data_IF_678435135346
#
_entry.id   IF_678435135346
#
_cell.length_a   1.000
_cell.length_b   1.000
_cell.length_c   1.000
_cell.angle_alpha   90.00
_cell.angle_beta   90.00
_cell.angle_gamma   90.00
#
_symmetry.space_group_name_H-M   'P 1'
#
loop_
_entity.id
_entity.type
_entity.pdbx_description
1 polymer ?
#
# COMPACT_ATOMS: atom_id res chain seq x y z
N UNK A 1 1.63 18.44 32.57
CA UNK A 1 1.43 17.61 32.32
C UNK A 1 1.19 18.14 30.91
N UNK A 2 2.28 17.78 30.12
CA UNK A 2 2.38 17.91 28.76
C UNK A 2 3.11 16.43 27.64
N UNK A 3 2.38 16.12 26.95
CA UNK A 3 2.82 15.15 26.27
C UNK A 3 1.91 14.98 24.81
N UNK A 4 2.38 15.95 24.09
CA UNK A 4 1.88 16.17 22.59
C UNK A 4 0.40 15.43 21.86
N UNK A 5 0.15 16.09 21.40
CA UNK A 5 -1.35 15.84 20.51
C UNK A 5 0.07 15.90 19.12
N UNK A 6 0.44 14.41 18.70
CA UNK A 6 0.63 14.22 17.50
C UNK A 6 -0.59 14.68 16.28
N UNK A 7 -0.49 16.07 16.24
CA UNK A 7 -1.38 16.20 14.90
C UNK A 7 -1.07 14.98 13.81
N UNK A 8 -2.00 14.47 13.51
CA UNK A 8 -2.41 13.44 12.62
C UNK A 8 -2.36 14.35 11.58
N UNK A 9 -1.63 14.51 10.95
CA UNK A 9 -1.29 15.08 9.13
C UNK A 9 -2.80 13.78 8.66
N UNK A 10 -3.67 14.93 7.92
CA UNK A 10 -4.09 14.03 7.07
C UNK A 10 -3.71 13.59 5.78
N UNK A 11 -4.05 11.78 5.49
CA UNK A 11 -3.31 10.94 4.39
C UNK A 11 -4.23 11.55 3.26
N UNK A 12 -3.07 12.66 2.87
CA UNK A 12 -3.59 12.87 0.98
C UNK A 12 -3.78 11.64 0.30
N UNK A 13 -4.63 11.11 -0.62
CA UNK A 13 -4.83 10.00 -1.19
C UNK A 13 -4.61 10.62 -2.82
N UNK A 14 -3.62 10.41 -3.57
CA UNK A 14 -4.31 10.69 -5.13
C UNK A 14 -5.31 9.73 -5.48
N UNK A 15 -5.57 8.70 -5.32
CA UNK A 15 -7.10 8.04 -5.94
C UNK A 15 -8.13 8.39 -4.39
N UNK A 16 -9.05 8.50 -5.44
CA UNK A 16 -10.37 8.77 -4.30
C UNK A 16 -10.84 7.60 -4.16
N UNK A 17 -10.97 7.11 -4.87
CA UNK A 17 -11.03 5.10 -4.78
C UNK A 17 -10.58 4.40 -3.68
N UNK A 18 -9.61 4.96 -3.29
CA UNK A 18 -8.93 4.63 -1.78
C UNK A 18 -9.91 5.13 -0.49
N UNK A 19 -10.27 6.60 -1.04
CA UNK A 19 -10.78 7.26 -0.13
C UNK A 19 -11.65 7.27 0.50
N UNK A 20 -12.77 6.40 -0.08
CA UNK A 20 -14.44 6.08 0.05
C UNK A 20 -14.12 4.19 -0.01
N UNK A 21 -13.96 3.75 1.02
CA UNK A 21 -14.33 2.26 1.42
C UNK A 21 -13.15 1.83 0.71
N UNK A 22 -11.80 1.58 0.28
CA UNK A 22 -10.76 0.70 -0.48
C UNK A 22 -10.04 -0.50 0.61
N UNK A 23 -11.19 -0.73 1.33
CA UNK A 23 -10.74 -2.02 2.35
C UNK A 23 -11.00 -3.42 0.97
N UNK A 24 -11.72 -3.59 0.87
CA UNK A 24 -11.79 -4.65 -0.42
C UNK A 24 -11.24 -4.42 -2.00
N UNK A 25 -10.24 -3.65 -1.74
CA UNK A 25 -9.48 -3.58 -2.91
C UNK A 25 -8.72 -4.54 -2.93
N UNK A 26 -8.47 -5.25 -4.31
CA UNK A 26 -7.43 -6.56 -4.48
C UNK A 26 -6.57 -5.83 -5.14
N UNK A 27 -5.01 -5.78 -4.84
CA UNK A 27 -4.26 -5.11 -5.33
C UNK A 27 -3.39 -6.45 -6.19
N UNK A 28 -2.73 -6.11 -7.44
CA UNK A 28 -2.03 -6.95 -7.74
C UNK A 28 -1.17 -6.42 -8.65
N UNK A 29 0.17 -7.04 -8.36
CA UNK A 29 1.50 -6.85 -8.89
C UNK A 29 1.57 -6.82 -10.68
N UNK A 30 2.27 -5.96 -11.10
CA UNK A 30 2.60 -5.36 -12.43
C UNK A 30 3.27 -5.96 -12.91
N UNK A 31 4.00 -7.22 -13.28
CA UNK A 31 4.72 -7.72 -13.90
C UNK A 31 5.78 -8.06 -12.29
N UNK A 32 6.87 -8.56 -12.45
CA UNK A 32 8.11 -8.52 -11.62
C UNK A 32 8.94 -7.59 -11.06
N UNK A 33 9.41 -7.48 -10.15
CA UNK A 33 10.31 -6.68 -10.02
C UNK A 33 11.46 -7.47 -9.31
N UNK A 34 12.97 -7.84 -9.71
CA UNK A 34 13.77 -8.15 -9.52
C UNK A 34 14.60 -7.73 -8.16
N UNK A 35 14.69 -8.36 -6.89
CA UNK A 35 15.77 -8.10 -6.06
C UNK A 35 16.77 -7.22 -5.73
N UNK A 36 17.38 -7.53 -6.91
CA UNK A 36 18.46 -5.90 -7.13
C UNK A 36 17.68 -5.20 -7.12
N UNK A 37 16.35 -4.09 -7.33
CA UNK A 37 16.28 -2.91 -7.76
C UNK A 37 16.49 -2.35 -5.91
N UNK A 38 16.26 -3.41 -5.33
CA UNK A 38 16.17 -2.85 -3.66
C UNK A 38 17.89 -2.79 -3.39
N UNK A 39 18.44 -3.67 -4.09
CA UNK A 39 20.35 -3.48 -3.69
C UNK A 39 20.66 -2.15 -4.30
N UNK A 40 19.84 -1.80 -5.48
CA UNK A 40 20.49 -0.56 -6.11
C UNK A 40 19.59 0.56 -5.45
N UNK A 41 19.30 0.36 -4.50
CA UNK A 41 18.15 1.72 -3.76
C UNK A 41 17.62 2.41 -4.34
N UNK A 42 17.03 1.07 -5.65
CA UNK A 42 15.82 1.88 -6.54
C UNK A 42 14.30 2.35 -6.02
N UNK A 43 13.99 1.02 -4.93
CA UNK A 43 12.84 0.28 -4.26
C UNK A 43 13.45 -0.04 -2.65
N UNK A 44 12.77 0.69 -1.75
CA UNK A 44 12.89 0.08 -0.54
C UNK A 44 12.26 -0.93 -0.19
N UNK A 45 13.66 -1.77 0.91
CA UNK A 45 12.97 -3.07 1.30
C UNK A 45 10.90 -3.24 1.12
N UNK A 46 10.85 -2.27 2.29
CA UNK A 46 9.11 -2.22 2.96
C UNK A 46 8.14 -2.17 1.46
N UNK A 47 8.26 -1.14 0.37
CA UNK A 47 7.76 -1.76 -0.61
C UNK A 47 7.91 -2.80 -1.38
N UNK A 48 8.99 -3.11 -1.52
CA UNK A 48 9.43 -4.55 -2.27
C UNK A 48 8.53 -6.13 -1.52
N UNK A 49 8.30 -5.90 -0.16
CA UNK A 49 8.01 -6.71 0.39
C UNK A 49 6.20 -6.71 0.52
N UNK A 50 5.84 -5.28 0.60
CA UNK A 50 4.65 -5.05 0.20
C UNK A 50 4.18 -5.48 -1.46
N UNK A 51 5.04 -5.08 -1.93
CA UNK A 51 4.24 -5.29 -3.72
C UNK A 51 4.69 -6.40 -4.23
N UNK A 52 5.31 -7.31 -3.31
CA UNK A 52 5.31 -9.36 -3.19
C UNK A 52 4.24 -9.80 -3.27
N UNK A 53 3.91 -9.26 -1.48
CA UNK A 53 2.33 -9.52 -1.13
C UNK A 53 1.19 -9.26 -2.14
N UNK A 54 0.96 -7.86 -2.96
CA UNK A 54 0.18 -8.01 -3.71
C UNK A 54 -0.21 -9.18 -4.95
N UNK A 55 0.00 -10.09 -4.69
CA UNK A 55 -0.55 -10.78 -5.58
C UNK A 55 -2.00 -11.17 -6.52
N UNK A 56 -2.99 -10.67 -5.61
CA UNK A 56 -4.22 -10.40 -6.51
C UNK A 56 -4.97 -11.45 -5.85
N UNK A 57 -4.36 -11.47 -4.43
CA UNK A 57 -6.04 -12.75 -3.75
C UNK A 57 -5.72 -11.91 -2.30
N UNK A 58 -5.18 -11.06 -1.97
CA UNK A 58 -5.33 -10.19 -0.71
C UNK A 58 -5.82 -8.97 -0.71
N UNK A 59 -7.01 -8.36 0.11
CA UNK A 59 -7.65 -7.24 -0.16
C UNK A 59 -6.78 -6.25 0.87
N UNK A 60 -6.81 -5.04 0.52
CA UNK A 60 -6.33 -3.94 1.53
C UNK A 60 -5.93 -4.20 2.63
N UNK A 61 -7.20 -4.61 3.28
CA UNK A 61 -7.38 -4.72 5.03
C UNK A 61 -6.90 -6.19 5.18
N UNK A 62 -6.50 -7.29 4.23
CA UNK A 62 -5.51 -8.46 4.50
C UNK A 62 -4.56 -8.10 4.67
N UNK A 63 -4.03 -7.21 4.00
CA UNK A 63 -2.59 -6.68 3.89
C UNK A 63 -2.24 -5.88 4.90
N UNK A 64 -3.11 -5.11 5.18
CA UNK A 64 -2.83 -4.46 6.60
C UNK A 64 -2.53 -5.04 8.05
N UNK A 65 -3.48 -6.31 8.38
CA UNK A 65 -2.91 -7.27 8.86
C UNK A 65 -2.42 -8.26 9.27
N UNK A 66 -1.79 -8.50 7.82
CA UNK A 66 -0.93 -9.16 7.76
C UNK A 66 0.86 -8.61 8.05
N UNK A 67 0.72 -6.97 7.80
CA UNK A 67 1.56 -6.57 8.04
C UNK A 67 1.56 -5.86 9.21
N UNK A 68 0.92 -5.41 10.04
CA UNK A 68 0.71 -4.88 11.58
C UNK A 68 0.37 -3.58 11.34
N UNK A 69 0.44 -2.97 9.88
CA UNK A 69 -0.03 -1.38 10.10
C UNK A 69 -1.30 -1.26 9.63
N UNK A 70 -1.87 0.00 9.99
CA UNK A 70 -3.04 0.88 10.01
C UNK A 70 -3.94 0.79 8.58
N UNK A 71 -4.56 0.61 8.66
CA UNK A 71 -5.67 0.63 7.38
C UNK A 71 -5.67 1.69 6.47
N UNK A 72 -5.69 3.01 7.32
CA UNK A 72 -5.27 3.93 6.60
C UNK A 72 -3.90 4.62 6.31
N UNK A 73 -2.66 3.56 6.66
CA UNK A 73 -1.59 4.00 6.29
C UNK A 73 -1.04 3.17 5.15
N UNK A 74 -1.67 1.69 5.35
CA UNK A 74 -1.72 0.94 4.28
C UNK A 74 -2.20 0.98 3.11
N UNK A 75 -3.52 2.03 2.92
CA UNK A 75 -4.27 2.57 1.43
C UNK A 75 -2.88 3.32 1.06
N UNK A 76 -2.33 4.30 1.82
CA UNK A 76 -1.28 5.13 1.41
C UNK A 76 -0.40 4.62 0.87
N UNK A 77 1.04 3.49 1.02
CA UNK A 77 1.58 2.18 0.42
C UNK A 77 1.07 1.70 -0.56
N UNK A 78 -0.21 1.74 -0.73
CA UNK A 78 -1.15 0.86 -1.87
C UNK A 78 -0.99 2.25 -2.81
N UNK A 79 -1.66 3.47 -2.55
CA UNK A 79 -1.77 4.18 -3.65
C UNK A 79 -0.49 4.61 -4.36
N UNK A 80 0.66 4.88 -3.32
CA UNK A 80 2.18 5.72 -4.05
C UNK A 80 2.47 3.81 -4.90
N UNK A 81 1.58 2.80 -4.40
CA UNK A 81 2.41 1.78 -5.33
C UNK A 81 1.93 2.09 -6.90
N UNK A 82 0.68 2.15 -6.96
CA UNK A 82 -0.50 2.24 -7.82
C UNK A 82 -0.41 3.51 -8.70
N UNK A 83 -0.19 4.89 -8.12
CA UNK A 83 0.62 5.78 -8.84
C UNK A 83 2.04 5.50 -9.66
N UNK A 84 2.98 4.72 -9.01
CA UNK A 84 4.55 4.70 -9.61
C UNK A 84 3.96 3.42 -10.59
N UNK A 85 2.75 2.58 -10.93
CA UNK A 85 2.22 2.16 -12.10
C UNK A 85 3.07 0.41 -11.81
N UNK A 86 3.41 0.05 -10.20
CA UNK A 86 3.74 -0.96 -10.37
C UNK A 86 2.83 -2.18 -9.76
N UNK A 87 0.99 -1.75 -9.31
CA UNK A 87 0.20 -2.34 -9.09
C UNK A 87 -1.01 -2.18 -10.03
N UNK A 88 -1.89 -3.03 -9.95
CA UNK A 88 -3.16 -2.30 -10.48
C UNK A 88 -4.04 -2.89 -9.29
N UNK A 89 -5.16 -2.42 -9.28
CA UNK A 89 -6.43 -2.84 -8.20
C UNK A 89 -7.54 -3.04 -9.24
N UNK A 90 -7.83 -4.05 -8.61
CA UNK A 90 -9.73 -4.26 -8.88
C UNK A 90 -10.25 -4.49 -7.75
N UNK A 91 -11.73 -4.19 -7.70
CA UNK A 91 -13.09 -4.42 -7.08
C UNK A 91 -12.78 -5.95 -6.57
N UNK A 92 -13.15 -6.31 -5.46
CA UNK A 92 -13.35 -8.16 -5.76
C UNK A 92 -14.93 -8.09 -6.33
N UNK A 93 -15.62 -9.03 -6.98
CA UNK A 93 -16.88 -8.99 -7.50
C UNK A 93 -17.63 -9.46 -5.94
#
# INVERSE_FOLDING_TARGET
MSRTDRKKKPYEFYNETLSEGGESLVPKAKGSIPKLAVLLGLLSPFYYDLYQKCDGNATVSDLSDQMDIDLAEMRVYIDKLLKNGLITISKDN
#
